data_IF_344283311073
#
_entry.id   IF_344283311073
#
_cell.length_a   1.000
_cell.length_b   1.000
_cell.length_c   1.000
_cell.angle_alpha   90.00
_cell.angle_beta   90.00
_cell.angle_gamma   90.00
#
_symmetry.space_group_name_H-M   'P 1'
#
loop_
_entity.id
_entity.type
_entity.pdbx_description
1 polymer ?
#
# COMPACT_ATOMS: atom_id res chain seq x y z
N UNK A 1 -0.54 4.98 -3.64
CA UNK A 1 0.27 4.60 -4.41
C UNK A 1 -0.24 3.88 -5.59
N UNK A 2 -0.62 4.85 -6.90
CA UNK A 2 -1.72 4.92 -7.47
C UNK A 2 -0.90 4.69 -9.14
N UNK A 3 -1.12 3.44 -9.92
CA UNK A 3 -0.63 3.53 -11.02
C UNK A 3 -1.68 2.56 -12.17
N UNK A 4 -1.77 2.55 -13.14
CA UNK A 4 -2.26 1.63 -14.51
C UNK A 4 -1.67 0.44 -14.07
N UNK A 5 -2.71 -0.47 -13.84
CA UNK A 5 -2.81 -2.00 -13.90
C UNK A 5 -3.21 -2.52 -15.11
N UNK A 6 -4.57 -2.03 -15.11
CA UNK A 6 -5.32 -3.18 -16.42
C UNK A 6 -5.38 -2.21 -17.82
N UNK A 7 -5.04 -2.69 -18.81
CA UNK A 7 -4.88 -1.99 -20.32
C UNK A 7 -6.00 -0.77 -20.01
N UNK A 8 -7.09 -0.54 -19.53
CA UNK A 8 -7.69 0.40 -20.19
C UNK A 8 -7.88 1.45 -18.63
N UNK A 9 -7.01 1.29 -17.50
CA UNK A 9 -6.65 1.75 -16.25
C UNK A 9 -5.52 3.72 -17.06
N UNK A 10 -6.69 4.93 -16.51
CA UNK A 10 -6.47 5.90 -16.83
C UNK A 10 -6.39 6.48 -15.60
N UNK A 11 -4.64 8.03 -15.30
CA UNK A 11 -4.99 8.65 -14.32
C UNK A 11 -6.49 9.67 -14.43
N UNK A 12 -6.81 10.14 -15.35
CA UNK A 12 -8.29 10.85 -15.75
C UNK A 12 -8.90 10.17 -14.45
N UNK A 13 -8.59 9.21 -14.41
CA UNK A 13 -10.10 8.48 -13.89
C UNK A 13 -10.17 7.92 -12.51
N UNK A 14 -8.89 8.59 -11.91
CA UNK A 14 -8.83 8.58 -10.40
C UNK A 14 -9.20 9.86 -9.67
N UNK A 15 -9.95 8.88 -9.16
CA UNK A 15 -10.45 10.52 -7.82
C UNK A 15 -9.68 10.68 -6.49
N UNK A 16 -9.34 12.11 -6.46
CA UNK A 16 -8.31 11.78 -5.50
C UNK A 16 -9.26 12.06 -4.13
N UNK A 17 -10.41 12.37 -4.43
CA UNK A 17 -11.37 12.73 -3.18
C UNK A 17 -12.19 11.36 -2.46
N UNK A 18 -11.39 10.00 -3.19
CA UNK A 18 -11.67 8.88 -2.45
C UNK A 18 -11.40 8.47 -1.19
N UNK A 19 -10.38 9.14 -0.70
CA UNK A 19 -9.86 8.84 0.65
C UNK A 19 -9.48 10.22 1.31
N UNK A 20 -10.55 11.14 1.28
CA UNK A 20 -10.42 12.62 1.88
C UNK A 20 -9.67 13.04 3.51
N UNK A 21 -9.24 12.22 3.98
CA UNK A 21 -8.31 11.91 5.00
C UNK A 21 -7.40 12.82 4.86
N UNK A 22 -6.96 14.13 5.84
CA UNK A 22 -5.76 14.96 5.33
C UNK A 22 -4.42 13.88 5.86
N UNK A 23 -4.75 13.07 6.45
CA UNK A 23 -3.37 11.86 6.54
C UNK A 23 -3.26 11.42 5.57
N UNK A 24 -4.11 11.00 4.45
CA UNK A 24 -3.85 10.12 3.73
C UNK A 24 -3.00 11.05 2.75
N UNK A 25 -1.92 10.56 1.93
CA UNK A 25 -1.07 11.53 0.84
C UNK A 25 -1.47 10.70 -0.67
N UNK A 26 -1.92 10.96 -1.60
CA UNK A 26 -1.44 10.35 -3.02
C UNK A 26 -0.93 10.62 -3.28
N UNK A 27 -0.07 9.76 -4.09
CA UNK A 27 1.10 9.32 -4.86
C UNK A 27 0.84 8.60 -6.07
N UNK A 28 1.02 9.31 -7.68
CA UNK A 28 0.53 8.66 -8.64
C UNK A 28 2.31 8.25 -9.02
N UNK A 29 2.47 6.69 -9.73
CA UNK A 29 3.66 6.39 -9.55
C UNK A 29 3.56 5.75 -11.09
N UNK A 30 3.64 6.62 -12.06
CA UNK A 30 3.94 6.58 -13.58
C UNK A 30 4.55 5.46 -14.35
N UNK A 31 5.76 5.66 -13.53
CA UNK A 31 6.90 4.20 -14.08
C UNK A 31 6.59 2.65 -12.89
N UNK A 32 5.51 2.67 -11.82
CA UNK A 32 5.43 1.60 -11.42
C UNK A 32 6.86 1.28 -10.71
N UNK A 33 7.40 2.17 -9.83
CA UNK A 33 8.48 1.98 -9.69
C UNK A 33 8.48 1.02 -8.07
N UNK A 34 7.91 1.42 -7.34
CA UNK A 34 7.36 0.77 -6.48
C UNK A 34 6.86 -0.75 -6.30
N UNK A 35 5.95 -0.37 -7.13
CA UNK A 35 4.83 -1.64 -7.02
C UNK A 35 5.97 -2.63 -7.92
N UNK A 36 6.99 -2.70 -8.67
CA UNK A 36 8.04 -3.60 -8.97
C UNK A 36 9.41 -3.66 -8.24
N UNK A 37 9.30 -2.82 -7.44
CA UNK A 37 10.78 -2.78 -6.28
C UNK A 37 10.06 -4.09 -4.97
N UNK A 38 8.66 -3.79 -4.68
CA UNK A 38 8.62 -4.28 -3.50
C UNK A 38 8.33 -5.87 -3.43
N UNK A 39 7.85 -6.13 -5.44
CA UNK A 39 7.88 -8.13 -5.19
C UNK A 39 9.75 -8.59 -5.05
N UNK A 40 10.38 -7.80 -5.19
CA UNK A 40 12.22 -8.11 -5.31
C UNK A 40 12.47 -8.15 -3.90
N UNK A 41 12.17 -7.44 -2.78
CA UNK A 41 12.19 -7.59 -1.63
C UNK A 41 12.18 -8.92 -1.21
N UNK A 42 13.15 -9.51 -0.39
CA UNK A 42 12.65 -10.80 0.05
C UNK A 42 11.65 -10.72 1.33
N UNK A 43 11.69 -9.51 1.99
CA UNK A 43 10.39 -9.29 3.29
C UNK A 43 9.28 -9.29 2.84
N UNK A 44 8.98 -8.70 0.66
CA UNK A 44 7.64 -9.22 0.18
C UNK A 44 7.27 -10.02 -0.15
N UNK A 45 8.12 -10.96 -0.78
CA UNK A 45 8.53 -11.66 -1.66
C UNK A 45 7.18 -13.15 -1.82
N UNK A 46 6.72 -13.30 -0.15
CA UNK A 46 5.86 -14.07 -0.09
C UNK A 46 4.65 -13.66 0.52
N UNK A 47 4.46 -12.07 0.32
CA UNK A 47 3.11 -11.29 0.55
C UNK A 47 2.88 -11.08 -0.81
N UNK A 48 3.35 -10.81 -1.90
CA UNK A 48 3.11 -10.20 -2.95
C UNK A 48 2.23 -11.34 -4.15
N UNK A 49 1.55 -11.21 -5.04
CA UNK A 49 1.10 -12.25 -5.67
C UNK A 49 1.28 -11.42 -7.31
N UNK A 50 2.10 -11.82 -8.48
CA UNK A 50 2.83 -11.35 -9.74
C UNK A 50 3.62 -10.48 -9.89
N UNK A 51 3.99 -10.04 -10.80
CA UNK A 51 5.15 -9.18 -10.63
C UNK A 51 4.90 -7.93 -10.69
N UNK A 52 3.73 -7.23 -9.93
CA UNK A 52 3.42 -6.06 -9.36
C UNK A 52 2.82 -6.43 -7.88
N UNK A 53 3.59 -5.26 -7.14
CA UNK A 53 2.31 -5.07 -5.54
C UNK A 53 1.35 -4.21 -5.89
N UNK A 54 0.33 -4.84 -6.46
CA UNK A 54 -0.80 -4.38 -7.25
C UNK A 54 -2.05 -4.57 -5.82
N UNK A 55 -3.31 -3.49 -5.86
CA UNK A 55 -4.68 -4.13 -5.01
C UNK A 55 -3.90 -4.64 -3.44
N UNK A 56 -3.19 -3.77 -3.35
CA UNK A 56 -2.40 -4.54 -1.88
C UNK A 56 -2.50 -3.40 -0.49
N UNK A 57 -2.50 -3.70 0.53
CA UNK A 57 -2.31 -3.64 2.09
C UNK A 57 -0.29 -3.84 2.29
N UNK A 58 0.33 -2.55 2.48
CA UNK A 58 1.18 -2.91 3.72
C UNK A 58 1.33 -1.53 4.66
N UNK A 59 1.34 -1.97 6.13
CA UNK A 59 0.61 -1.75 7.91
C UNK A 59 2.13 -1.79 8.26
N UNK A 60 3.15 -0.39 8.21
CA UNK A 60 3.99 -0.95 9.02
C UNK A 60 4.22 0.12 10.02
N UNK A 61 4.97 -0.51 10.93
CA UNK A 61 4.75 0.20 12.88
C UNK A 61 5.05 1.84 12.63
N UNK A 62 5.05 2.75 14.01
CA UNK A 62 5.55 3.92 13.71
C UNK A 62 6.62 4.06 13.97
N UNK A 63 7.65 3.20 14.48
CA UNK A 63 8.98 3.50 14.13
C UNK A 63 9.73 3.11 13.20
N UNK A 64 9.00 2.78 11.80
CA UNK A 64 9.49 2.25 10.63
C UNK A 64 10.31 3.11 9.59
N UNK A 65 10.61 3.24 9.21
CA UNK A 65 11.65 4.10 8.48
C UNK A 65 11.65 3.78 7.40
N UNK A 66 12.20 4.72 5.62
CA UNK A 66 12.48 3.98 4.91
C UNK A 66 13.78 4.69 4.38
N UNK A 67 14.77 3.39 5.12
CA UNK A 67 16.41 3.57 4.70
C UNK A 67 17.04 2.47 3.52
N UNK A 68 16.38 1.20 3.91
CA UNK A 68 16.16 0.56 2.78
C UNK A 68 14.66 -0.33 2.76
N UNK A 69 14.49 -1.46 3.01
CA UNK A 69 12.82 -1.82 3.51
C UNK A 69 12.49 -1.47 4.83
N UNK A 70 11.22 -0.90 4.82
CA UNK A 70 10.64 -0.43 5.89
C UNK A 70 9.94 -1.88 6.53
N UNK A 71 10.68 -1.86 8.07
CA UNK A 71 10.27 -2.59 9.39
C UNK A 71 10.02 -1.53 10.66
N UNK A 72 9.57 -2.31 11.60
CA UNK A 72 8.61 -3.65 11.19
C UNK A 72 7.43 -3.57 10.25
N UNK A 73 7.14 -4.57 9.36
CA UNK A 73 5.60 -4.75 8.76
C UNK A 73 5.15 -5.81 10.03
N UNK A 74 3.73 -4.59 10.56
CA UNK A 74 2.81 -5.51 11.38
C UNK A 74 1.48 -6.23 10.84
N UNK A 75 1.31 -5.51 9.57
CA UNK A 75 0.45 -6.24 8.99
C UNK A 75 0.19 -6.23 7.08
N UNK A 76 -0.17 -6.96 6.67
CA UNK A 76 -0.20 -6.80 5.00
C UNK A 76 -1.35 -7.90 4.49
N UNK A 77 -1.91 -6.98 3.31
CA UNK A 77 -2.84 -8.58 2.39
C UNK A 77 -3.45 -7.62 1.35
N UNK A 78 -3.49 -8.70 0.67
CA UNK A 78 -4.33 -8.56 -0.82
C UNK A 78 -5.64 -9.28 -0.70
N UNK A 79 -6.73 -8.83 -1.61
CA UNK A 79 -6.87 -7.24 -2.02
C UNK A 79 -7.26 -6.70 -0.76
N UNK A 80 -6.94 -5.32 -0.92
CA UNK A 80 -7.29 -4.70 -0.38
C UNK A 80 -8.85 -4.38 0.43
N UNK A 81 -9.75 -4.55 -0.54
CA UNK A 81 -11.08 -4.78 -0.15
C UNK A 81 -11.51 -5.88 0.83
N UNK A 82 -10.81 -7.17 0.37
CA UNK A 82 -11.37 -8.55 1.23
C UNK A 82 -10.56 -8.75 2.58
N UNK A 83 -9.42 -7.76 2.60
CA UNK A 83 -8.58 -7.60 4.10
C UNK A 83 -9.03 -6.64 4.89
N UNK A 84 -9.83 -5.43 4.19
CA UNK A 84 -10.21 -4.27 5.16
C UNK A 84 -10.48 -4.30 6.31
N UNK A 85 -11.22 -5.49 6.89
CA UNK A 85 -11.22 -5.95 8.20
C UNK A 85 -10.14 -5.78 9.14
N UNK A 86 -9.07 -6.67 8.46
CA UNK A 86 -8.43 -6.83 8.73
C UNK A 86 -7.09 -5.35 9.29
N UNK A 87 -7.03 -4.95 8.06
CA UNK A 87 -6.50 -3.56 8.07
C UNK A 87 -7.11 -2.94 9.30
N UNK A 88 -8.02 -2.41 9.53
CA UNK A 88 -9.08 -1.78 10.35
C UNK A 88 -8.43 -2.24 11.64
N UNK A 89 -8.88 -3.06 12.18
CA UNK A 89 -8.97 -3.93 13.35
C UNK A 89 -6.84 -3.67 13.69
N UNK A 90 -5.97 -4.00 12.41
CA UNK A 90 -4.49 -3.68 13.20
C UNK A 90 -4.45 -2.22 13.18
N UNK A 91 -4.83 -1.80 12.20
CA UNK A 91 -4.43 0.22 12.51
C UNK A 91 -5.00 0.81 13.42
N UNK A 92 -6.14 0.25 13.73
CA UNK A 92 -6.95 1.35 15.34
C UNK A 92 -6.10 1.17 16.44
N UNK A 93 -5.72 0.48 17.13
CA UNK A 93 -4.35 0.56 18.23
C UNK A 93 -2.95 1.39 17.65
N UNK A 94 -2.54 1.40 16.45
CA UNK A 94 -1.51 2.43 16.15
C UNK A 94 -2.20 3.76 15.76
N UNK A 95 -3.20 4.15 16.12
CA UNK A 95 -3.85 5.36 16.05
C UNK A 95 -3.62 6.06 17.37
N UNK A 96 -3.04 6.74 17.73
CA UNK A 96 -2.91 7.89 18.68
C UNK A 96 -4.50 8.59 18.86
N UNK A 97 -5.35 8.41 19.82
CA UNK A 97 -6.21 9.34 20.33
C UNK A 97 -6.04 10.81 19.89
N UNK A 98 -6.45 11.49 19.15
CA UNK A 98 -6.65 12.89 18.88
C UNK A 98 -6.94 13.66 20.13
#
# INVERSE_FOLDING_TARGET
>A
MWFDVLLDDDRSEWDPEMMPDPRVIHYWDTERALANWIPQQEAYKSLTFGPFAWDQYFLYGPEAVWVDVPAPLISSGHTVLNKRKRLEKTLLPLIPER
#
